data_IF_850477691491
#
_entry.id   IF_850477691491
#
_cell.length_a   1.000
_cell.length_b   1.000
_cell.length_c   1.000
_cell.angle_alpha   90.00
_cell.angle_beta   90.00
_cell.angle_gamma   90.00
#
_symmetry.space_group_name_H-M   'P 1'
#
loop_
_entity.id
_entity.type
_entity.pdbx_description
1 polymer ?
#
# COMPACT_ATOMS: atom_id res chain seq x y z
N UNK A 1 -4.89 5.27 -6.31
CA UNK A 1 -4.69 4.76 -7.41
C UNK A 1 -4.59 2.94 -7.03
N UNK A 2 -4.60 1.80 -7.47
CA UNK A 2 -4.48 0.68 -6.69
C UNK A 2 -3.53 0.16 -8.41
N UNK A 3 -2.45 -0.67 -7.56
CA UNK A 3 -1.63 -0.93 -9.03
C UNK A 3 -1.01 -2.15 -9.28
N UNK A 4 -1.35 -3.15 -8.15
CA UNK A 4 -1.44 -4.84 -7.98
C UNK A 4 -2.71 -4.87 -7.02
N UNK A 5 -2.44 -6.78 -7.38
CA UNK A 5 -3.70 -7.21 -6.19
C UNK A 5 -3.31 -8.64 -6.48
N UNK A 6 -3.43 -9.48 -5.85
CA UNK A 6 -3.06 -10.68 -5.08
C UNK A 6 -4.04 -11.94 -4.21
N UNK A 7 -4.68 -12.58 -5.07
CA UNK A 7 -5.58 -13.75 -4.09
C UNK A 7 -4.43 -14.79 -3.13
N UNK A 8 -5.09 -15.14 -1.97
CA UNK A 8 -4.12 -16.01 -1.21
C UNK A 8 -4.55 -17.14 -1.89
N UNK A 9 -3.31 -18.41 -1.59
CA UNK A 9 -3.50 -19.52 -1.82
C UNK A 9 -4.84 -20.42 -1.82
N UNK A 10 -5.69 -19.55 -0.52
CA UNK A 10 -6.35 -20.73 0.11
C UNK A 10 -7.96 -19.68 -0.35
N UNK A 11 -7.74 -18.96 -1.49
CA UNK A 11 -9.07 -18.24 -2.08
C UNK A 11 -9.34 -17.39 -0.88
N UNK A 12 -9.23 -17.26 0.37
CA UNK A 12 -9.67 -16.41 1.54
C UNK A 12 -9.93 -14.92 1.67
N UNK A 13 -8.51 -14.49 1.12
CA UNK A 13 -8.33 -13.25 1.07
C UNK A 13 -7.61 -12.25 -0.09
N UNK A 14 -8.36 -11.45 -0.53
CA UNK A 14 -7.85 -10.43 -1.33
C UNK A 14 -6.51 -9.35 -1.26
N UNK A 15 -6.12 -8.95 -1.39
CA UNK A 15 -4.35 -8.32 -1.15
C UNK A 15 -4.83 -7.18 -2.35
N UNK A 16 -4.72 -5.94 -2.17
CA UNK A 16 -4.49 -4.60 -2.88
C UNK A 16 -3.56 -3.59 -2.11
N UNK A 17 -2.77 -3.69 -3.45
CA UNK A 17 -1.68 -2.23 -2.85
C UNK A 17 -2.36 -1.10 -3.96
N UNK A 18 -1.89 0.08 -3.19
CA UNK A 18 -2.84 1.24 -3.25
C UNK A 18 -1.80 2.29 -3.34
N UNK A 19 -0.38 1.81 -4.11
CA UNK A 19 0.70 2.62 -4.64
C UNK A 19 0.32 4.32 -4.49
N UNK A 20 -0.41 5.18 -4.98
CA UNK A 20 -0.36 6.33 -4.71
C UNK A 20 -1.20 6.84 -3.13
N UNK A 21 -1.74 6.11 -2.94
CA UNK A 21 -2.21 6.28 -1.51
C UNK A 21 -1.50 5.94 -0.41
N UNK A 22 -1.32 4.69 -0.22
CA UNK A 22 0.09 4.20 0.63
C UNK A 22 0.27 2.69 1.22
N UNK A 23 -0.93 2.58 1.03
CA UNK A 23 -1.87 1.39 2.07
C UNK A 23 -1.65 -0.17 1.25
N UNK A 24 -1.49 -1.29 1.93
CA UNK A 24 -1.81 -2.66 1.21
C UNK A 24 -3.19 -2.36 2.40
N UNK A 25 -3.95 -3.34 1.18
CA UNK A 25 -5.73 -3.61 2.47
C UNK A 25 -5.42 -5.46 1.85
N UNK A 26 -6.17 -5.98 3.06
CA UNK A 26 -6.60 -7.31 3.25
C UNK A 26 -8.11 -7.13 3.19
N UNK A 27 -8.99 -8.32 2.51
CA UNK A 27 -9.98 -7.74 2.28
C UNK A 27 -10.56 -9.88 2.29
N UNK A 28 -11.64 -10.54 2.81
CA UNK A 28 -12.22 -11.42 3.37
C UNK A 28 -12.94 -11.50 1.42
N UNK A 29 -12.71 -12.65 1.31
CA UNK A 29 -13.57 -12.62 0.15
C UNK A 29 -14.28 -14.03 0.21
N UNK A 30 -14.58 -14.69 1.63
CA UNK A 30 -14.92 -15.64 1.72
C UNK A 30 -16.77 -15.45 0.69
N UNK A 31 -17.13 -14.28 0.79
CA UNK A 31 -18.00 -14.05 -0.20
C UNK A 31 -17.49 -13.27 -1.23
N UNK A 32 -17.34 -13.45 -2.36
CA UNK A 32 -16.96 -12.45 -3.24
C UNK A 32 -17.59 -11.09 -3.81
N UNK A 33 -19.10 -11.58 -3.95
CA UNK A 33 -19.72 -10.39 -3.91
C UNK A 33 -19.87 -9.58 -2.90
N UNK A 34 -19.69 -10.07 -1.89
CA UNK A 34 -19.15 -8.64 -0.23
C UNK A 34 -18.10 -8.85 -0.01
N UNK A 35 -17.19 -8.17 -0.35
CA UNK A 35 -15.84 -8.42 0.20
C UNK A 35 -15.68 -7.58 1.48
N UNK A 36 -14.90 -7.96 2.47
CA UNK A 36 -14.83 -7.40 4.09
C UNK A 36 -13.35 -7.53 4.27
N UNK A 37 -13.70 -5.46 4.53
CA UNK A 37 -12.05 -5.42 4.82
C UNK A 37 -11.74 -5.77 6.44
N UNK A 38 -10.50 -6.48 6.29
CA UNK A 38 -10.05 -7.35 7.50
C UNK A 38 -8.46 -6.88 8.04
N UNK A 39 -8.05 -6.13 7.14
CA UNK A 39 -6.51 -5.53 7.25
C UNK A 39 -5.80 -4.76 6.39
N UNK A 40 -5.19 -3.49 6.79
CA UNK A 40 -4.66 -2.36 6.38
C UNK A 40 -3.59 -1.62 6.84
N UNK A 41 -2.29 -1.47 6.49
CA UNK A 41 -0.92 -1.09 6.60
C UNK A 41 -0.23 0.15 5.88
N UNK A 42 0.18 0.95 6.41
CA UNK A 42 0.39 2.34 5.76
C UNK A 42 2.17 1.70 5.39
N UNK A 43 2.29 1.89 4.39
CA UNK A 43 3.78 1.92 3.42
C UNK A 43 4.32 2.77 2.08
N UNK A 44 4.27 3.73 3.13
CA UNK A 44 5.34 5.16 2.07
C UNK A 44 3.36 6.11 1.75
N UNK A 45 3.38 6.17 0.34
CA UNK A 45 2.33 6.62 -0.21
C UNK A 45 2.85 8.31 -0.04
N UNK A 46 1.62 8.80 -0.78
CA UNK A 46 1.32 10.58 -1.04
C UNK A 46 0.21 11.02 0.03
N UNK A 47 -0.10 10.84 0.89
CA UNK A 47 -1.04 11.00 1.84
C UNK A 47 -0.54 11.17 3.14
N UNK A 48 1.03 11.11 3.15
CA UNK A 48 1.72 10.66 4.36
C UNK A 48 2.15 12.15 5.31
N UNK A 49 1.79 12.38 6.31
CA UNK A 49 1.83 13.77 6.85
C UNK A 49 2.62 14.95 6.72
N UNK A 50 4.12 14.06 5.88
CA UNK A 50 5.25 14.95 5.38
C UNK A 50 5.10 15.01 3.89
N UNK A 51 3.79 14.44 2.91
CA UNK A 51 4.86 14.33 1.87
C UNK A 51 4.29 15.74 0.77
N UNK A 52 3.72 16.94 1.42
CA UNK A 52 3.57 17.93 1.06
C UNK A 52 2.02 18.14 0.46
N UNK A 53 1.36 16.94 0.68
CA UNK A 53 -0.41 16.45 0.60
C UNK A 53 -1.35 17.05 1.34
N UNK A 54 -1.96 17.77 1.70
CA UNK A 54 -3.33 18.03 3.21
C UNK A 54 -4.78 17.23 2.25
N UNK A 55 -4.68 16.34 3.24
CA UNK A 55 -5.89 15.46 2.69
C UNK A 55 -7.02 16.89 4.07
N UNK A 56 -8.17 16.46 3.28
CA UNK A 56 -9.42 17.44 2.88
C UNK A 56 -10.52 17.07 4.19
N UNK A 57 -10.93 15.45 3.51
CA UNK A 57 -11.67 15.09 3.84
C UNK A 57 -11.10 13.42 3.82
N UNK A 58 -11.39 12.78 4.65
CA UNK A 58 -11.06 11.36 5.18
C UNK A 58 -12.49 10.37 5.95
N UNK A 59 -13.03 9.69 5.57
CA UNK A 59 -14.05 9.44 6.44
C UNK A 59 -13.24 7.57 7.15
N UNK A 60 -12.39 7.14 6.54
CA UNK A 60 -11.46 5.91 6.83
C UNK A 60 -10.54 6.66 8.25
N UNK A 61 -10.52 7.67 8.29
CA UNK A 61 -9.22 8.29 9.08
C UNK A 61 -9.17 9.31 10.11
N UNK A 62 -8.41 9.31 11.13
CA UNK A 62 -8.76 10.66 12.03
C UNK A 62 -7.66 11.48 11.69
N UNK A 63 -6.50 10.83 11.39
CA UNK A 63 -5.15 11.68 10.56
C UNK A 63 -4.45 11.42 9.51
N UNK A 64 -3.74 11.90 8.93
CA UNK A 64 -3.04 11.62 7.57
C UNK A 64 -1.93 10.65 8.54
N UNK A 65 -1.13 9.54 7.46
CA UNK A 65 -0.50 8.63 8.00
C UNK A 65 0.95 9.11 8.63
N UNK A 66 1.70 8.91 9.66
CA UNK A 66 3.17 9.08 9.74
C UNK A 66 4.07 8.55 8.92
N UNK A 67 4.54 9.03 8.81
CA UNK A 67 6.05 8.85 7.42
C UNK A 67 6.44 7.19 8.33
N UNK A 68 7.39 6.56 7.02
CA UNK A 68 7.51 4.44 7.66
C UNK A 68 8.90 5.32 7.84
N UNK A 69 9.41 4.56 8.78
CA UNK A 69 11.09 4.55 8.66
C UNK A 69 11.05 3.05 9.43
N UNK A 70 11.94 2.26 8.12
CA UNK A 70 12.61 0.72 9.13
C UNK A 70 13.66 1.36 8.63
N UNK A 71 13.97 0.22 10.04
CA UNK A 71 15.91 -0.07 10.50
C UNK A 71 16.59 1.24 10.30
N UNK A 72 15.79 2.89 10.84
CA UNK A 72 16.59 3.83 10.75
C UNK A 72 16.72 4.95 9.73
N UNK A 73 16.26 4.07 8.06
CA UNK A 73 15.72 4.46 6.85
C UNK A 73 14.38 5.06 6.58
N UNK A 74 14.24 6.17 5.60
CA UNK A 74 12.89 6.09 5.39
C UNK A 74 12.35 5.59 4.17
N UNK A 75 11.41 4.94 3.94
CA UNK A 75 10.18 4.29 3.08
C UNK A 75 10.36 5.41 2.23
N UNK A 76 11.15 5.19 1.23
CA UNK A 76 10.24 6.13 -0.43
C UNK A 76 9.72 5.21 -1.42
N UNK A 77 8.52 6.29 -1.40
CA UNK A 77 7.51 5.76 -2.57
C UNK A 77 6.09 5.20 -1.97
N UNK A 78 5.37 3.71 -1.99
CA UNK A 78 4.85 3.29 -1.92
C UNK A 78 4.76 1.46 -2.08
N UNK A 79 3.57 0.88 -1.64
CA UNK A 79 3.88 -0.61 -1.46
C UNK A 79 3.60 -0.42 -3.45
N UNK A 80 3.73 -1.39 -4.00
CA UNK A 80 3.47 -1.73 -5.63
C UNK A 80 3.39 -2.64 -5.78
N UNK A 81 4.43 -3.80 -6.67
CA UNK A 81 4.24 -5.10 -7.01
C UNK A 81 4.50 -5.83 -4.94
N UNK A 82 3.17 -6.77 -4.87
CA UNK A 82 3.71 -8.04 -3.87
C UNK A 82 3.45 -9.03 -4.12
N UNK A 83 4.16 -10.25 -3.21
CA UNK A 83 3.81 -10.97 -2.96
C UNK A 83 4.13 -11.92 -1.81
N UNK A 84 2.76 -13.31 -1.80
CA UNK A 84 2.28 -13.57 -0.76
C UNK A 84 3.32 -15.00 -0.63
N UNK A 85 3.68 -14.98 0.37
CA UNK A 85 4.49 -16.41 0.87
C UNK A 85 3.29 -18.01 1.06
N UNK A 86 3.87 -18.92 0.15
CA UNK A 86 2.85 -19.94 -0.03
C UNK A 86 2.01 -20.23 1.60
N UNK A 87 2.59 -20.49 2.35
CA UNK A 87 1.83 -20.18 3.95
C UNK A 87 0.84 -19.19 4.35
N UNK A 88 1.02 -18.15 3.46
CA UNK A 88 -0.19 -17.18 3.77
C UNK A 88 0.18 -15.81 4.56
N UNK A 89 1.54 -16.11 5.46
CA UNK A 89 2.01 -15.61 6.72
C UNK A 89 2.71 -14.28 6.50
N UNK A 90 3.20 -13.92 5.21
CA UNK A 90 3.95 -12.99 4.78
C UNK A 90 3.68 -12.49 3.20
N UNK A 91 3.79 -11.02 3.53
CA UNK A 91 3.83 -10.30 1.78
C UNK A 91 5.53 -9.82 1.95
N UNK A 92 5.76 -9.80 0.71
CA UNK A 92 7.03 -9.00 0.29
C UNK A 92 6.81 -8.32 -0.98
N UNK A 93 7.46 -7.12 -0.43
CA UNK A 93 6.42 -5.88 -1.56
C UNK A 93 7.76 -4.79 -2.17
N UNK A 94 7.73 -4.77 -3.27
CA UNK A 94 8.32 -3.61 -3.86
C UNK A 94 8.06 -2.13 -3.71
N UNK A 95 8.83 -1.06 -4.26
CA UNK A 95 8.55 0.13 -4.48
C UNK A 95 8.36 1.01 -5.01
N UNK A 96 8.76 0.66 -6.67
CA UNK A 96 8.80 1.36 -8.03
C UNK A 96 7.58 0.86 -8.88
N UNK A 97 7.30 0.98 -10.02
CA UNK A 97 6.06 1.13 -10.57
C UNK A 97 6.89 0.92 -11.76
N UNK A 98 7.11 1.88 -12.42
CA UNK A 98 7.60 2.46 -13.94
C UNK A 98 8.17 3.78 -13.57
N UNK A 99 9.54 3.35 -14.30
CA UNK A 99 11.07 5.04 -13.98
C UNK A 99 9.76 6.52 -13.72
N UNK A 100 9.26 6.80 -15.12
CA UNK A 100 8.80 8.32 -15.83
C UNK A 100 7.54 8.53 -14.39
N UNK A 101 6.75 7.67 -14.04
CA UNK A 101 6.04 7.74 -12.98
C UNK A 101 6.49 8.02 -11.79
N UNK A 102 7.50 7.52 -11.53
CA UNK A 102 8.15 7.06 -10.23
C UNK A 102 9.14 8.62 -9.86
N UNK A 103 9.15 9.11 -10.98
CA UNK A 103 9.71 10.77 -11.01
C UNK A 103 8.94 11.57 -10.44
N UNK A 104 8.17 11.41 -11.42
CA UNK A 104 6.90 12.53 -11.54
C UNK A 104 6.14 12.47 -9.88
N UNK A 105 6.01 11.21 -9.37
CA UNK A 105 4.48 11.04 -8.23
C UNK A 105 6.25 10.61 -7.09
N UNK A 106 6.87 10.19 -6.81
CA UNK A 106 8.50 9.56 -5.99
C UNK A 106 9.63 10.47 -6.45
N UNK A 107 9.85 11.77 -6.57
CA UNK A 107 10.68 12.03 -6.83
C UNK A 107 12.20 11.50 -6.25
N UNK A 108 11.89 11.55 -4.64
CA UNK A 108 12.86 10.67 -3.42
C UNK A 108 13.05 9.69 -3.62
N UNK A 109 12.41 8.79 -4.42
CA UNK A 109 12.60 7.32 -4.76
C UNK A 109 13.50 6.80 -5.45
N UNK A 110 13.63 7.69 -6.43
CA UNK A 110 14.58 7.94 -7.88
C UNK A 110 16.32 8.28 -7.79
N UNK A 111 16.49 8.64 -6.71
CA UNK A 111 17.38 9.32 -6.20
C UNK A 111 19.06 8.31 -6.29
#
# INVERSE_FOLDING_TARGET
MVTDILISLDDRYLYTSNWMHGDIRQYDIRDTAHPVLVGQIFLGGKIQSDSGVTVIDDPELDKQPDPVIIKGRRFTGSSQMFQLSLDGKRIYVSSSLFSPWDKEIYPDLVK
#
